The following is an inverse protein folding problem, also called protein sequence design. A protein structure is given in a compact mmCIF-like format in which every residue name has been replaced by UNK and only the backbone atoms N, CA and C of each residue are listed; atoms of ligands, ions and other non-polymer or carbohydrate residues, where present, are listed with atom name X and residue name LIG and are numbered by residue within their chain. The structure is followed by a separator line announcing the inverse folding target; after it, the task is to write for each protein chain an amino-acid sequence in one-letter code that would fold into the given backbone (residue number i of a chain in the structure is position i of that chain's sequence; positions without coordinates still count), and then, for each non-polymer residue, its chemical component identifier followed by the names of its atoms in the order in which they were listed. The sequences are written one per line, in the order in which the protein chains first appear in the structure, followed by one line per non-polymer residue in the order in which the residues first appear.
data_IF_891529488864
#
_entry.id   IF_891529488864
#
_cell.length_a   1.000
_cell.length_b   1.000
_cell.length_c   1.000
_cell.angle_alpha   90.00
_cell.angle_beta   90.00
_cell.angle_gamma   90.00
#
_symmetry.space_group_name_H-M   'P 1'
#
loop_
_entity.id
_entity.type
_entity.pdbx_description
1 polymer ?
#
# COMPACT_ATOMS: atom_id res chain seq x y z
N UNK A 1 12.96 14.00 -11.55
CA UNK A 1 12.00 13.07 -11.64
C UNK A 1 11.97 11.86 -11.30
N UNK A 2 12.22 12.10 -9.93
CA UNK A 2 12.67 10.59 -9.74
C UNK A 2 11.22 9.85 -8.84
N UNK A 3 11.13 8.76 -9.01
CA UNK A 3 10.55 7.46 -8.35
C UNK A 3 11.18 6.62 -7.87
N UNK A 4 11.09 6.24 -6.67
CA UNK A 4 11.20 5.58 -5.21
C UNK A 4 10.35 4.90 -4.91
N UNK A 5 11.30 3.20 -4.97
CA UNK A 5 10.53 2.25 -4.25
C UNK A 5 11.17 1.59 -3.07
N UNK A 6 10.77 1.71 -1.88
CA UNK A 6 10.81 1.39 -0.57
C UNK A 6 10.31 0.05 0.34
N UNK A 7 10.74 -1.13 0.43
CA UNK A 7 10.38 -1.73 1.15
C UNK A 7 10.81 -1.68 3.16
N UNK A 8 9.94 -1.49 3.74
CA UNK A 8 9.52 -1.46 5.06
C UNK A 8 9.01 -1.80 5.99
N UNK A 9 8.76 -2.66 7.47
CA UNK A 9 7.60 -2.55 7.91
C UNK A 9 7.39 -1.72 8.82
N UNK A 10 8.26 -0.16 8.72
CA UNK A 10 7.32 0.74 9.81
C UNK A 10 6.64 1.61 9.11
N UNK A 11 5.68 1.50 9.68
CA UNK A 11 4.21 1.74 9.64
C UNK A 11 3.94 3.40 9.63
N UNK A 12 4.91 4.04 10.03
CA UNK A 12 5.37 5.85 9.83
C UNK A 12 5.78 6.01 8.34
N UNK A 13 6.79 4.70 7.42
CA UNK A 13 7.00 5.23 6.52
C UNK A 13 6.18 4.88 5.50
N UNK A 14 5.57 3.23 5.72
CA UNK A 14 4.21 3.13 4.80
C UNK A 14 2.79 4.17 4.78
N UNK A 15 2.51 5.17 5.92
CA UNK A 15 1.82 5.95 6.10
C UNK A 15 1.92 7.01 4.93
N UNK A 16 3.05 7.66 5.03
CA UNK A 16 3.60 8.50 3.62
C UNK A 16 3.61 8.41 2.82
N UNK A 17 3.32 7.21 2.11
CA UNK A 17 4.17 7.14 0.72
C UNK A 17 2.40 6.83 0.03
N UNK A 18 2.75 7.43 -1.39
CA UNK A 18 1.62 7.77 -2.13
C UNK A 18 0.71 6.65 -3.08
N UNK A 19 1.76 5.64 -2.76
CA UNK A 19 1.32 4.02 -3.06
C UNK A 19 2.05 2.94 -2.15
N UNK A 20 1.01 2.11 -1.58
CA UNK A 20 0.79 0.82 -0.75
C UNK A 20 0.84 -0.28 -1.33
N UNK A 21 1.67 -1.13 -1.49
CA UNK A 21 1.54 -2.73 -2.04
C UNK A 21 2.04 -3.60 -1.18
N UNK A 22 1.10 -4.60 -0.97
CA UNK A 22 1.22 -5.68 0.12
C UNK A 22 1.46 -6.81 -0.57
N UNK A 23 2.61 -7.91 -0.27
CA UNK A 23 2.84 -9.51 -0.59
C UNK A 23 2.22 -10.12 0.43
N UNK A 24 1.68 -11.18 -0.01
CA UNK A 24 1.80 -12.25 1.02
C UNK A 24 1.56 -13.43 -0.06
N UNK A 25 2.20 -14.66 1.01
CA UNK A 25 2.22 -15.76 -0.13
C UNK A 25 0.87 -16.68 -0.13
N UNK A 26 -0.12 -17.24 -1.47
CA UNK A 26 -0.85 -18.05 -1.35
C UNK A 26 -0.54 -19.25 -2.59
N UNK A 27 -0.45 -20.23 -1.84
CA UNK A 27 -0.27 -22.00 -2.25
C UNK A 27 1.28 -21.76 -3.04
N UNK A 28 2.37 -21.40 -2.33
CA UNK A 28 3.62 -21.29 -2.94
C UNK A 28 3.81 -20.28 -3.55
N UNK A 29 2.53 -19.29 -4.33
CA UNK A 29 3.17 -18.59 -5.11
C UNK A 29 2.37 -17.07 -4.31
N UNK A 30 3.45 -16.02 -4.76
CA UNK A 30 3.24 -14.29 -3.85
C UNK A 30 1.95 -13.86 -4.81
N UNK A 31 1.35 -13.33 -3.72
CA UNK A 31 -0.07 -12.85 -4.44
C UNK A 31 0.45 -10.77 -3.71
N UNK A 32 0.21 -9.77 -4.92
CA UNK A 32 0.36 -8.44 -4.98
C UNK A 32 -0.68 -8.32 -5.11
N UNK A 33 -1.25 -7.32 -3.54
CA UNK A 33 -2.35 -6.44 -3.39
C UNK A 33 -1.72 -4.99 -3.32
N UNK A 34 -3.01 -4.19 -4.14
CA UNK A 34 -2.64 -2.58 -3.58
C UNK A 34 -3.47 -2.05 -2.86
N UNK A 35 -3.09 -1.60 -1.09
CA UNK A 35 -4.18 -0.66 -0.98
C UNK A 35 -4.71 0.41 -1.09
N UNK A 36 -5.92 0.89 -0.84
CA UNK A 36 -5.73 2.27 -0.94
C UNK A 36 -6.05 2.68 0.12
N UNK A 37 -5.18 3.94 0.19
CA UNK A 37 -5.09 5.04 1.70
C UNK A 37 -6.24 5.19 2.12
N UNK A 38 -7.02 5.10 3.27
CA UNK A 38 -7.98 5.56 3.96
C UNK A 38 -8.43 6.79 3.57
N UNK A 39 -6.98 7.99 3.31
CA UNK A 39 -7.30 9.56 2.92
C UNK A 39 -7.90 9.24 1.54
N UNK A 40 -8.13 8.39 0.75
CA UNK A 40 -8.38 8.67 -0.65
C UNK A 40 -9.68 7.66 -1.12
N UNK A 41 -10.07 7.01 0.22
CA UNK A 41 -11.46 6.72 0.36
C UNK A 41 -12.53 7.71 0.32
N UNK A 42 -13.13 8.03 -0.12
CA UNK A 42 -14.16 9.08 -0.29
C UNK A 42 -15.33 8.37 0.22
N UNK A 43 -15.72 8.96 1.53
CA UNK A 43 -16.92 8.55 2.52
C UNK A 43 -18.05 9.51 1.53
N UNK A 44 -18.52 8.25 1.10
CA UNK A 44 -19.91 9.19 0.51
C UNK A 44 -21.01 9.30 1.51
N UNK A 45 -21.01 10.65 1.97
CA UNK A 45 -21.76 10.05 3.49
C UNK A 45 -23.40 10.97 2.68
N UNK A 46 -24.14 9.79 2.70
CA UNK A 46 -26.04 9.85 2.28
C UNK A 46 -26.75 10.61 2.72
#
# INVERSE_FOLDING_TARGET
NNQIIMVTLKDATVAKSDLIFGVYPKNGISQVVKYNHPSKVKLEVE
#
